data_IF_630882038872
#
_entry.id   IF_630882038872
#
_cell.length_a   1.000
_cell.length_b   1.000
_cell.length_c   1.000
_cell.angle_alpha   90.00
_cell.angle_beta   90.00
_cell.angle_gamma   90.00
#
_symmetry.space_group_name_H-M   'P 1'
#
loop_
_entity.id
_entity.type
_entity.pdbx_description
1 polymer ?
#
# COMPACT_ATOMS: atom_id res chain seq x y z
N UNK A 1 -11.91 10.49 1.41
CA UNK A 1 -11.88 9.09 1.12
C UNK A 1 -10.72 8.93 -0.12
N UNK A 2 -9.32 9.59 -0.34
CA UNK A 2 -8.46 9.15 -1.14
C UNK A 2 -6.97 9.00 -1.04
N UNK A 3 -6.27 8.91 -2.35
CA UNK A 3 -4.95 8.65 -2.45
C UNK A 3 -4.43 9.72 -2.14
N UNK A 4 -3.37 9.68 -1.19
CA UNK A 4 -2.66 11.22 -0.75
C UNK A 4 -1.25 10.83 -0.99
N UNK A 5 -0.24 9.98 -1.36
CA UNK A 5 0.53 9.79 -1.63
C UNK A 5 1.57 7.94 -2.66
N UNK A 6 1.98 7.95 -3.47
CA UNK A 6 2.37 7.00 -4.02
C UNK A 6 3.96 6.77 -4.29
N UNK A 7 4.47 5.59 -3.70
CA UNK A 7 5.55 5.00 -3.14
C UNK A 7 6.28 4.02 -4.25
N UNK A 8 6.84 3.91 -5.43
CA UNK A 8 7.16 2.57 -6.13
C UNK A 8 8.76 2.74 -6.40
N UNK A 9 9.39 1.75 -6.59
CA UNK A 9 10.90 1.25 -7.34
C UNK A 9 11.16 0.12 -6.58
N UNK A 10 12.57 0.10 -7.15
CA UNK A 10 13.45 -0.59 -6.49
C UNK A 10 13.88 -0.93 -4.77
N UNK A 11 13.92 -2.09 -4.19
CA UNK A 11 14.20 -2.09 -2.62
C UNK A 11 15.13 -0.73 -2.56
N UNK A 12 16.16 -0.27 -2.71
CA UNK A 12 17.24 0.57 -2.78
C UNK A 12 17.19 1.72 -2.88
N UNK A 13 15.80 2.14 -3.35
CA UNK A 13 15.26 3.04 -3.99
C UNK A 13 14.12 4.26 -4.50
N UNK A 14 13.34 3.78 -3.10
CA UNK A 14 11.59 3.79 -3.41
C UNK A 14 11.64 5.26 -3.42
N UNK A 15 10.56 5.46 -3.76
CA UNK A 15 10.42 7.49 -4.25
C UNK A 15 8.62 7.59 -4.89
N UNK A 16 8.71 8.94 -4.55
CA UNK A 16 7.59 9.00 -4.83
C UNK A 16 7.07 9.27 -5.74
N UNK A 17 6.06 9.02 -6.66
CA UNK A 17 5.19 9.42 -8.09
C UNK A 17 4.03 9.87 -7.70
N UNK A 18 3.50 10.57 -8.92
CA UNK A 18 2.66 10.82 -9.26
C UNK A 18 1.27 10.40 -9.84
N UNK A 19 1.63 9.15 -10.49
CA UNK A 19 0.67 8.29 -10.90
C UNK A 19 1.66 6.86 -11.06
N UNK A 20 0.84 5.67 -11.42
CA UNK A 20 1.11 4.47 -11.45
C UNK A 20 -0.32 3.45 -12.22
N UNK A 21 0.78 2.58 -12.68
CA UNK A 21 -0.19 1.66 -13.68
C UNK A 21 -0.16 0.41 -12.29
N UNK A 22 -1.83 0.11 -12.42
CA UNK A 22 -2.16 -1.54 -11.73
C UNK A 22 -2.05 -2.38 -12.86
N UNK A 23 -1.93 -3.47 -12.74
CA UNK A 23 -2.27 -4.69 -13.67
C UNK A 23 -2.56 -5.61 -12.71
N UNK A 24 -3.55 -6.10 -13.25
CA UNK A 24 -4.74 -6.95 -12.65
C UNK A 24 -4.01 -8.26 -12.35
N UNK A 25 -3.71 -8.97 -11.29
CA UNK A 25 -3.10 -10.12 -10.72
C UNK A 25 -1.93 -9.88 -10.86
N UNK A 26 -1.08 -8.81 -10.86
CA UNK A 26 0.30 -8.63 -10.97
C UNK A 26 1.18 -7.89 -9.86
N UNK A 27 0.68 -6.62 -10.08
CA UNK A 27 0.74 -5.19 -9.37
C UNK A 27 0.71 -4.17 -9.94
N UNK A 28 2.18 -2.98 -9.24
CA UNK A 28 1.87 -1.87 -9.62
C UNK A 28 3.34 -1.61 -10.80
N UNK A 29 3.04 -1.12 -12.31
CA UNK A 29 4.48 -1.25 -13.10
C UNK A 29 5.49 -0.32 -11.87
N UNK A 30 6.48 -1.00 -12.68
CA UNK A 30 8.06 0.05 -12.15
C UNK A 30 8.08 -0.62 -10.47
N UNK A 31 7.60 -1.12 -9.88
CA UNK A 31 7.57 -1.63 -8.11
C UNK A 31 8.67 -3.23 -8.01
N UNK A 32 9.30 -3.15 -7.35
CA UNK A 32 10.01 -4.31 -6.81
C UNK A 32 8.73 -5.68 -6.67
N UNK A 33 7.77 -5.36 -5.89
CA UNK A 33 7.00 -6.51 -5.95
C UNK A 33 6.16 -6.49 -7.49
N UNK A 34 6.01 -5.99 -8.51
CA UNK A 34 5.85 -6.50 -9.55
C UNK A 34 5.86 -7.78 -9.97
N UNK A 35 4.81 -8.73 -10.25
CA UNK A 35 4.97 -9.80 -11.06
C UNK A 35 4.52 -10.48 -12.35
N UNK A 36 5.08 -10.46 -13.25
CA UNK A 36 4.21 -10.09 -14.42
C UNK A 36 3.86 -11.71 -14.69
N UNK A 37 4.53 -12.81 -13.74
CA UNK A 37 4.14 -13.86 -14.09
C UNK A 37 2.69 -14.10 -12.63
N UNK A 38 2.07 -13.21 -12.17
CA UNK A 38 1.70 -13.23 -10.97
C UNK A 38 1.33 -13.10 -9.46
N UNK A 39 1.24 -12.14 -9.00
CA UNK A 39 1.35 -12.11 -7.56
C UNK A 39 0.88 -13.16 -6.73
N UNK A 40 1.28 -13.60 -5.44
CA UNK A 40 0.49 -14.74 -4.43
C UNK A 40 -0.45 -13.57 -3.76
N UNK A 41 -1.40 -14.35 -3.46
CA UNK A 41 -2.56 -14.01 -2.49
C UNK A 41 -1.76 -12.50 -1.80
N UNK A 42 -2.64 -11.19 -1.85
CA UNK A 42 -1.94 -10.20 -1.45
C UNK A 42 -0.62 -9.65 -1.59
N UNK A 43 0.07 -9.82 -2.50
CA UNK A 43 0.96 -9.33 -3.33
C UNK A 43 1.04 -8.89 -4.00
N UNK A 44 0.15 -8.55 -4.72
CA UNK A 44 -0.05 -6.86 -5.71
C UNK A 44 0.38 -6.32 -5.14
N UNK A 45 -0.36 -5.41 -4.06
CA UNK A 45 -0.71 -4.12 -3.76
C UNK A 45 -0.53 -3.80 -2.25
N UNK A 46 0.10 -3.13 -1.36
CA UNK A 46 0.19 -2.61 -0.03
C UNK A 46 -0.45 -1.07 0.03
N UNK A 47 -1.54 -1.18 1.07
CA UNK A 47 -2.08 0.51 1.52
C UNK A 47 -1.63 0.46 2.88
N UNK A 48 -1.62 1.87 3.32
CA UNK A 48 -1.56 2.66 4.46
C UNK A 48 -2.32 3.35 5.03
N UNK A 49 -2.52 4.18 5.82
CA UNK A 49 -3.48 5.15 6.25
C UNK A 49 -2.52 6.22 6.49
N UNK A 50 -2.60 7.61 6.10
CA UNK A 50 -2.04 8.43 6.15
C UNK A 50 -1.78 8.80 7.70
N UNK A 51 -3.37 8.96 8.76
CA UNK A 51 -3.59 9.31 9.65
C UNK A 51 -2.27 8.47 10.73
N UNK A 52 -2.16 6.93 10.56
CA UNK A 52 -1.04 6.50 11.06
C UNK A 52 0.34 6.63 10.79
N UNK A 53 0.47 7.13 9.65
CA UNK A 53 2.14 7.93 9.45
C UNK A 53 2.37 8.99 10.57
N UNK A 54 1.13 9.92 10.45
CA UNK A 54 1.62 10.66 11.01
C UNK A 54 1.77 10.56 12.99
N UNK A 55 1.13 9.55 12.95
CA UNK A 55 1.14 8.98 14.56
C UNK A 55 2.42 8.98 14.94
N UNK A 56 3.28 7.17 13.97
CA UNK A 56 4.28 7.18 14.58
C UNK A 56 5.14 8.08 14.18
N UNK A 57 5.10 9.22 12.99
CA UNK A 57 6.34 9.55 12.87
C UNK A 57 7.41 9.17 11.34
N UNK A 58 6.57 8.55 10.78
CA UNK A 58 7.35 8.15 9.66
C UNK A 58 6.66 8.85 8.36
N UNK A 59 7.13 9.10 6.80
CA UNK A 59 7.11 9.10 5.83
C UNK A 59 6.55 8.16 4.95
N UNK A 60 6.18 8.07 4.02
CA UNK A 60 5.08 6.97 3.64
C UNK A 60 6.48 6.47 2.55
N UNK A 61 7.88 6.65 2.39
CA UNK A 61 8.92 6.19 1.79
C UNK A 61 9.36 5.15 2.89
N UNK A 62 9.10 5.64 4.17
CA UNK A 62 9.96 5.23 5.52
C UNK A 62 9.30 4.13 5.62
N UNK A 63 7.88 3.99 5.41
CA UNK A 63 6.58 3.14 5.74
C UNK A 63 7.10 1.71 4.36
N UNK A 64 7.62 2.15 3.79
CA UNK A 64 7.71 1.04 2.53
C UNK A 64 6.24 0.58 2.03
N UNK A 65 5.20 0.85 2.18
CA UNK A 65 4.02 0.62 1.80
C UNK A 65 4.12 1.61 0.52
N UNK A 66 3.21 0.79 -0.54
CA UNK A 66 3.29 1.46 -1.85
C UNK A 66 2.28 2.77 -2.01
N UNK A 67 0.45 2.50 -1.57
CA UNK A 67 -0.36 3.72 -1.64
C UNK A 67 -0.91 3.81 -0.27
N UNK A 68 -0.44 5.29 0.18
CA UNK A 68 -0.80 6.08 1.48
C UNK A 68 -2.10 6.64 0.66
N UNK A 69 -3.11 6.55 1.57
CA UNK A 69 -4.63 6.89 1.67
C UNK A 69 -4.97 7.77 2.99
N UNK A 70 -5.99 8.70 3.10
CA UNK A 70 -6.61 9.71 4.09
C UNK A 70 -7.99 9.32 3.94
N UNK A 71 -8.18 9.15 4.76
CA UNK A 71 -9.85 8.93 5.61
C UNK A 71 -10.55 7.65 5.59
N UNK A 72 -9.57 6.76 5.32
CA UNK A 72 -10.00 4.97 4.91
C UNK A 72 -9.17 4.16 6.00
N UNK A 73 -10.55 3.78 6.84
CA UNK A 73 -10.11 2.67 7.83
C UNK A 73 -9.95 0.88 6.94
N UNK A 74 -8.68 1.05 6.99
CA UNK A 74 -8.05 -0.34 6.06
C UNK A 74 -8.35 -1.31 6.73
N UNK A 75 -8.26 -1.59 8.04
CA UNK A 75 -8.86 -2.69 8.52
C UNK A 75 -10.20 -3.29 8.20
N UNK A 76 -11.01 -2.65 8.27
CA UNK A 76 -12.62 -2.61 7.86
C UNK A 76 -12.80 -3.58 6.00
N UNK A 77 -11.27 -3.44 5.57
CA UNK A 77 -11.43 -4.06 3.87
C UNK A 77 -10.96 -5.16 4.00
N UNK A 78 -10.32 -5.99 5.28
CA UNK A 78 -9.87 -7.53 4.95
C UNK A 78 -11.18 -8.17 4.67
N UNK A 79 -10.79 -8.57 3.26
CA UNK A 79 -12.10 -9.46 2.48
C UNK A 79 -12.92 -9.12 2.28
N UNK A 80 -12.89 -7.47 1.95
CA UNK A 80 -13.88 -6.74 1.02
C UNK A 80 -13.27 -6.33 -0.23
N UNK A 81 -14.11 -6.07 -1.24
CA UNK A 81 -14.16 -5.04 -2.57
C UNK A 81 -13.94 -3.46 -1.94
N UNK A 82 -12.68 -3.28 -2.69
CA UNK A 82 -12.97 -1.54 -3.15
C UNK A 82 -12.16 -1.10 -4.03
N UNK A 83 -12.36 0.38 -4.81
CA UNK A 83 -11.77 0.64 -5.47
C UNK A 83 -10.61 2.18 -5.46
N UNK A 84 -9.58 2.01 -5.61
CA UNK A 84 -8.69 3.19 -5.80
C UNK A 84 -8.78 3.81 -7.14
N UNK A 85 -9.11 4.84 -7.17
CA UNK A 85 -9.49 5.52 -8.53
C UNK A 85 -10.38 4.54 -9.64
N UNK A 86 -9.68 4.07 -10.83
CA UNK A 86 -10.61 3.40 -11.53
C UNK A 86 -10.25 1.71 -10.80
N UNK A 87 -9.33 1.40 -10.31
CA UNK A 87 -8.77 0.15 -9.94
C UNK A 87 -9.48 -0.62 -9.22
N UNK A 88 -10.25 -2.04 -9.14
CA UNK A 88 -10.73 -2.65 -7.87
C UNK A 88 -10.09 -3.46 -7.52
N UNK A 89 -9.80 -3.54 -6.39
CA UNK A 89 -8.89 -4.58 -5.83
C UNK A 89 -9.92 -5.35 -4.60
N UNK A 90 -9.68 -6.24 -3.70
CA UNK A 90 -9.98 -6.99 -2.44
C UNK A 90 -8.98 -6.83 -1.34
N UNK A 91 -9.12 -6.87 -0.58
CA UNK A 91 -8.18 -7.09 0.54
C UNK A 91 -8.15 -8.60 1.57
N UNK A 92 -7.12 -8.67 1.51
CA UNK A 92 -6.49 -9.80 1.80
C UNK A 92 -6.05 -10.00 3.20
N UNK A 93 -5.30 -9.65 3.82
CA UNK A 93 -4.76 -9.24 5.11
C UNK A 93 -4.25 -8.30 5.04
N UNK A 94 -3.56 -8.00 6.63
CA UNK A 94 -3.41 -6.69 7.41
C UNK A 94 -1.39 -6.82 6.94
N UNK A 95 -1.19 -6.16 6.41
CA UNK A 95 0.41 -5.72 6.14
C UNK A 95 0.79 -5.62 7.59
N UNK A 96 0.98 -6.33 8.69
CA UNK A 96 2.09 -6.40 9.74
C UNK A 96 3.41 -5.78 9.51
N UNK A 97 3.87 -5.12 10.40
CA UNK A 97 5.73 -4.85 10.63
C UNK A 97 6.30 -5.76 10.41
N UNK A 98 7.54 -5.94 9.97
CA UNK A 98 8.49 -6.53 10.32
C UNK A 98 9.74 -6.16 10.86
N UNK A 99 10.62 -7.31 10.55
CA UNK A 99 12.08 -6.56 11.59
C UNK A 99 12.94 -6.04 10.42
N UNK A 100 12.70 -6.68 9.15
CA UNK A 100 13.38 -5.66 7.91
C UNK A 100 13.19 -3.90 7.97
N UNK A 101 11.58 -3.57 8.29
CA UNK A 101 11.19 -2.28 8.50
C UNK A 101 11.45 -1.84 9.68
N UNK A 102 11.70 -2.02 10.60
CA UNK A 102 12.27 -1.97 12.22
C UNK A 102 13.77 -1.41 12.33
N UNK A 103 14.22 -2.70 11.25
CA UNK A 103 16.15 -2.35 10.90
C UNK A 103 16.01 -0.56 9.95
N UNK A 104 15.03 -0.48 9.37
CA UNK A 104 15.30 1.15 8.46
C UNK A 104 14.91 2.00 9.00
N UNK A 105 13.95 1.87 9.61
CA UNK A 105 13.65 3.05 10.82
C UNK A 105 14.37 3.46 12.35
N UNK A 106 13.66 2.55 13.43
CA UNK A 106 13.75 2.92 14.16
C UNK A 106 13.76 1.79 15.41
N UNK A 107 14.01 1.26 16.58
CA UNK A 107 13.50 0.40 17.25
C UNK A 107 12.10 0.67 17.95
N UNK A 108 11.27 -0.33 18.11
CA UNK A 108 9.81 -0.36 18.29
C UNK A 108 8.85 0.18 17.11
N UNK A 109 9.46 0.12 15.95
CA UNK A 109 8.51 0.39 15.08
C UNK A 109 7.82 -1.17 14.80
N UNK A 110 7.73 -2.23 15.22
CA UNK A 110 7.07 -3.33 15.01
C UNK A 110 5.95 -3.34 15.91
N UNK A 111 5.93 -2.69 17.54
CA UNK A 111 5.37 -2.56 18.54
C UNK A 111 3.80 -1.43 17.85
N UNK A 112 4.55 0.05 17.37
CA UNK A 112 3.96 0.84 17.04
C UNK A 112 3.25 1.03 16.09
N UNK A 113 3.41 -0.11 15.06
CA UNK A 113 2.55 -0.50 13.90
C UNK A 113 2.04 -2.17 14.03
N UNK A 114 1.79 -2.60 14.70
CA UNK A 114 1.00 -3.80 15.09
C UNK A 114 0.02 -3.94 14.86
N UNK A 115 -0.45 -4.23 14.30
CA UNK A 115 -2.63 -4.24 13.38
C UNK A 115 -2.50 -3.08 12.97
N UNK A 116 -1.67 -2.24 12.71
CA UNK A 116 -1.96 -1.01 11.72
C UNK A 116 -0.63 -0.95 10.59
N UNK A 117 0.08 -1.96 10.40
CA UNK A 117 1.11 -1.51 9.57
C UNK A 117 0.35 -1.50 8.03
N UNK A 118 -0.97 -1.18 7.87
CA UNK A 118 -1.78 -1.35 6.26
C UNK A 118 -2.35 -2.16 6.16
N UNK A 119 -2.49 -2.61 4.62
CA UNK A 119 -3.38 -3.72 4.38
C UNK A 119 -2.78 -4.20 2.75
N UNK A 120 -2.67 -5.44 2.88
CA UNK A 120 -2.11 -6.42 1.60
C UNK A 120 -3.29 -6.31 1.35
N UNK A 121 -3.24 -6.47 -0.21
CA UNK A 121 -4.32 -6.42 -1.64
C UNK A 121 -4.00 -7.14 -2.50
N UNK A 122 -5.63 -7.63 -3.56
CA UNK A 122 -5.00 -8.05 -4.88
C UNK A 122 -5.61 -7.04 -5.54
N UNK A 123 -5.30 -7.30 -6.68
CA UNK A 123 -5.55 -6.21 -8.20
C UNK A 123 -6.77 -7.25 -8.78
N UNK A 124 -7.60 -6.61 -8.93
CA UNK A 124 -9.16 -7.26 -9.63
C UNK A 124 -9.23 -6.97 -10.94
N UNK A 125 -8.70 -5.28 -11.26
CA UNK A 125 -8.84 -4.78 -12.69
C UNK A 125 -8.03 -3.79 -12.32
N UNK A 126 -7.20 -3.48 -13.89
CA UNK A 126 -6.09 -2.57 -14.16
C UNK A 126 -6.51 -1.75 -14.26
N UNK A 127 -5.73 -0.30 -14.25
CA UNK A 127 -6.08 0.29 -14.43
C UNK A 127 -4.85 1.79 -13.66
N UNK A 128 -5.17 3.10 -13.63
CA UNK A 128 -4.26 4.27 -13.37
C UNK A 128 -4.71 4.32 -11.74
N UNK A 129 -3.79 5.02 -11.19
CA UNK A 129 -3.66 4.82 -9.48
C UNK A 129 -3.11 6.69 -9.84
N UNK A 130 -3.84 7.39 -9.13
CA UNK A 130 -3.02 8.76 -9.40
C UNK A 130 -3.53 9.49 -8.03
N UNK A 131 -2.43 10.60 -7.61
CA UNK A 131 -2.55 11.31 -6.77
C UNK A 131 -4.08 12.36 -6.45
N UNK A 132 -4.76 12.41 -5.58
CA UNK A 132 -6.11 12.41 -5.05
C UNK A 132 -7.20 11.50 -5.73
N UNK A 133 -6.89 10.81 -6.35
CA UNK A 133 -8.21 9.45 -6.98
C UNK A 133 -8.95 9.63 -5.80
N UNK A 134 -10.20 9.15 -5.39
CA UNK A 134 -11.15 8.88 -4.49
C UNK A 134 -11.21 7.36 -4.20
N UNK A 135 -10.89 6.96 -2.74
CA UNK A 135 -11.02 5.81 -2.66
C UNK A 135 -12.96 5.26 -2.00
N UNK A 136 -13.11 3.83 -2.91
CA UNK A 136 -14.53 4.13 -2.73
C UNK A 136 -14.67 2.63 -2.17
N UNK A 137 -15.26 2.36 -0.59
CA UNK A 137 -15.57 1.01 -0.17
C UNK A 137 -17.22 0.80 -0.30
#
# INVERSE_FOLDING_TARGET
>A
MKVEAIHIGPSEAIGPVESVRAVAGCGLEGDRHYAPEGASPGGALTLIEAEVLEDVGLTGAQSRRQVVVRGVRLNDLVGRRFTVGEVECVGVELCEPCRHLQSLTRPGMIEELLHRGGLNADILTGGTIALGDAVTV
#
